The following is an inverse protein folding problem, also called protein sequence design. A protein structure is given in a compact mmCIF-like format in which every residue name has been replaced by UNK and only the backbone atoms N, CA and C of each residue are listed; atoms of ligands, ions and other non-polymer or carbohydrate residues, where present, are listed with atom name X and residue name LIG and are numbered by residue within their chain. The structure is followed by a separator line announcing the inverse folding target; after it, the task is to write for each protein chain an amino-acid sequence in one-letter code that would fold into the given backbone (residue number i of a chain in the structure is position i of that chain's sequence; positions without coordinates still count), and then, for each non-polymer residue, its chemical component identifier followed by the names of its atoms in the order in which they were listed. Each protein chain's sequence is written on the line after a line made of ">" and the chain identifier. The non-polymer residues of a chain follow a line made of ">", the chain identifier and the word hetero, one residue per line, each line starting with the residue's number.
data_IF_448181791914
#
_entry.id   IF_448181791914
#
_cell.length_a   1.000
_cell.length_b   1.000
_cell.length_c   1.000
_cell.angle_alpha   90.00
_cell.angle_beta   90.00
_cell.angle_gamma   90.00
#
_symmetry.space_group_name_H-M   'P 1'
#
loop_
_entity.id
_entity.type
_entity.pdbx_description
1 polymer ?
#
# COMPACT_ATOMS: atom_id res chain seq x y z
N UNK A 1 6.10 -15.46 -8.56
CA UNK A 1 4.69 -16.14 -7.82
C UNK A 1 3.21 -15.54 -8.28
N UNK A 2 2.88 -16.03 -8.56
CA UNK A 2 1.30 -16.13 -9.55
C UNK A 2 0.68 -15.09 -8.32
N UNK A 3 0.26 -13.82 -8.54
CA UNK A 3 -0.55 -12.74 -8.02
C UNK A 3 -2.04 -13.78 -8.27
N UNK A 4 -2.24 -14.51 -7.23
CA UNK A 4 -3.23 -14.32 -6.70
C UNK A 4 -4.66 -13.45 -5.75
N UNK A 5 -5.51 -13.13 -6.40
CA UNK A 5 -6.60 -11.91 -5.45
C UNK A 5 -6.51 -12.78 -3.93
N UNK A 6 -6.74 -12.20 -3.39
CA UNK A 6 -7.10 -12.40 -2.09
C UNK A 6 -8.40 -11.49 -1.54
N UNK A 7 -9.44 -12.79 -1.10
CA UNK A 7 -10.74 -11.68 -0.47
C UNK A 7 -10.36 -11.34 1.30
N UNK A 8 -10.80 -9.78 1.58
CA UNK A 8 -11.22 -9.40 2.66
C UNK A 8 -12.61 -8.73 2.82
N UNK A 9 -13.04 -8.40 3.90
CA UNK A 9 -14.40 -8.40 4.41
C UNK A 9 -14.29 -6.70 4.74
N UNK A 10 -14.42 -5.71 4.85
CA UNK A 10 -14.32 -4.29 5.56
C UNK A 10 -15.69 -3.74 5.59
N UNK A 11 -16.23 -3.21 6.14
CA UNK A 11 -17.60 -2.97 7.10
C UNK A 11 -18.62 -3.97 5.98
N UNK A 12 -18.57 -5.03 6.46
CA UNK A 12 -19.81 -5.88 5.81
C UNK A 12 -19.66 -5.92 4.17
N UNK A 13 -18.65 -5.06 3.37
CA UNK A 13 -18.71 -5.46 2.38
C UNK A 13 -17.22 -5.86 1.76
N UNK A 14 -17.50 -7.49 0.96
CA UNK A 14 -16.76 -8.08 0.06
C UNK A 14 -15.76 -7.50 -0.71
N UNK A 15 -14.07 -7.33 -0.63
CA UNK A 15 -13.34 -7.15 -1.87
C UNK A 15 -12.50 -8.49 -2.18
N UNK A 16 -11.73 -7.63 -3.06
CA UNK A 16 -10.40 -8.75 -3.73
C UNK A 16 -9.44 -7.53 -4.10
N UNK A 17 -8.43 -8.16 -3.77
CA UNK A 17 -7.06 -7.09 -3.82
C UNK A 17 -5.64 -8.32 -4.32
N UNK A 18 -4.72 -7.28 -4.31
CA UNK A 18 -3.46 -7.89 -5.09
C UNK A 18 -2.24 -6.60 -4.34
N UNK A 19 -1.32 -7.47 -4.26
CA UNK A 19 -0.01 -7.05 -3.64
C UNK A 19 1.19 -7.32 -4.36
N UNK A 20 1.42 -6.49 -5.31
CA UNK A 20 2.79 -6.58 -6.60
C UNK A 20 3.82 -5.48 -6.19
N UNK A 21 5.29 -6.09 -6.49
CA UNK A 21 6.25 -5.59 -6.49
C UNK A 21 7.31 -5.26 -8.09
N UNK A 22 7.39 -3.94 -8.68
CA UNK A 22 8.09 -3.70 -9.65
C UNK A 22 9.94 -3.46 -8.76
N UNK A 23 11.11 -3.56 -9.47
CA UNK A 23 12.06 -2.98 -9.01
C UNK A 23 12.14 -1.89 -10.32
N UNK A 24 12.88 -0.98 -9.89
CA UNK A 24 13.33 -0.23 -10.95
C UNK A 24 14.62 -0.27 -11.26
N UNK A 25 15.63 -0.56 -11.90
CA UNK A 25 17.04 -0.35 -12.42
C UNK A 25 17.29 0.45 -12.26
N UNK A 26 16.68 1.37 -13.19
CA UNK A 26 17.63 2.63 -13.47
C UNK A 26 17.78 3.52 -12.26
N UNK A 27 16.48 3.97 -11.39
CA UNK A 27 16.44 4.81 -10.10
C UNK A 27 16.87 4.22 -8.82
N UNK A 28 16.99 2.67 -8.83
CA UNK A 28 17.32 1.90 -7.97
C UNK A 28 16.30 1.85 -6.89
N UNK A 29 14.46 2.43 -7.14
CA UNK A 29 13.71 2.16 -6.50
C UNK A 29 12.80 0.95 -6.58
N UNK A 30 12.05 0.78 -5.92
CA UNK A 30 10.74 0.03 -5.96
C UNK A 30 9.52 0.15 -5.82
N UNK A 31 8.71 -0.42 -6.52
CA UNK A 31 7.15 0.03 -6.04
C UNK A 31 6.30 -0.85 -5.99
N UNK A 32 5.89 -1.01 -4.72
CA UNK A 32 4.77 -2.09 -4.46
C UNK A 32 3.60 -1.53 -4.72
N UNK A 33 2.80 -2.16 -4.94
CA UNK A 33 1.38 -1.57 -5.72
C UNK A 33 0.09 -2.76 -5.30
N UNK A 34 -0.74 -1.97 -4.53
CA UNK A 34 -1.89 -2.80 -3.97
C UNK A 34 -3.00 -2.24 -4.79
N UNK A 35 -3.94 -3.34 -5.60
CA UNK A 35 -5.21 -2.95 -6.16
C UNK A 35 -6.14 -3.27 -5.52
N UNK A 36 -7.06 -3.06 -4.89
CA UNK A 36 -8.48 -3.32 -4.39
C UNK A 36 -9.49 -3.39 -5.72
N UNK A 37 -10.21 -4.39 -5.55
CA UNK A 37 -11.73 -4.28 -6.11
C UNK A 37 -12.60 -4.53 -5.33
N UNK A 38 -14.06 -4.10 -5.56
CA UNK A 38 -15.24 -4.37 -5.25
C UNK A 38 -15.60 -5.75 -5.76
N UNK A 39 -15.99 -6.83 -4.49
CA UNK A 39 -16.21 -7.90 -5.19
C UNK A 39 -17.25 -8.16 -5.83
N UNK A 40 -17.46 -8.81 -7.57
CA UNK A 40 -18.03 -8.92 -8.70
C UNK A 40 -17.62 -7.51 -9.76
N UNK A 41 -17.17 -6.43 -8.95
CA UNK A 41 -16.90 -5.38 -9.81
C UNK A 41 -15.31 -4.98 -9.99
N UNK A 42 -14.52 -5.46 -11.10
CA UNK A 42 -13.32 -5.91 -11.35
C UNK A 42 -12.42 -4.41 -12.27
N UNK A 43 -13.41 -3.50 -13.19
CA UNK A 43 -13.12 -2.64 -13.99
C UNK A 43 -12.24 -1.12 -13.44
N UNK A 44 -12.91 -0.52 -12.28
CA UNK A 44 -12.54 0.48 -11.36
C UNK A 44 -11.72 0.30 -9.85
N UNK A 45 -10.88 -0.14 -10.14
CA UNK A 45 -10.17 -0.54 -8.46
C UNK A 45 -9.63 0.53 -7.93
N UNK A 46 -9.15 0.92 -6.52
CA UNK A 46 -8.36 1.61 -5.87
C UNK A 46 -7.24 1.01 -6.37
N UNK A 47 -6.01 1.80 -6.67
CA UNK A 47 -5.27 1.89 -7.42
C UNK A 47 -3.91 2.42 -6.20
N UNK A 48 -3.19 1.70 -5.01
CA UNK A 48 -2.63 2.73 -4.26
C UNK A 48 -0.62 2.25 -4.54
N UNK A 49 0.33 3.37 -4.80
CA UNK A 49 1.38 2.87 -5.02
C UNK A 49 2.68 3.05 -4.32
N UNK A 50 3.01 2.54 -3.67
CA UNK A 50 4.37 2.74 -2.46
C UNK A 50 5.76 3.00 -3.05
N UNK A 51 6.01 3.99 -3.42
CA UNK A 51 7.88 4.35 -4.28
C UNK A 51 8.50 3.90 -3.14
N UNK A 52 9.33 3.21 -2.97
CA UNK A 52 10.21 3.01 -2.00
C UNK A 52 11.88 3.65 -2.29
N UNK A 53 12.81 3.77 -1.89
CA UNK A 53 14.22 3.43 -1.99
C UNK A 53 13.80 1.73 -1.96
N UNK A 54 14.93 0.94 -2.98
CA UNK A 54 15.54 -0.33 -3.29
C UNK A 54 16.50 -0.41 -2.02
N UNK A 55 16.01 -1.28 -0.89
CA UNK A 55 17.20 -2.02 -0.14
C UNK A 55 17.56 -3.49 -0.48
N UNK A 56 19.06 -3.57 -1.12
CA UNK A 56 19.88 -4.04 -1.84
C UNK A 56 19.66 -5.56 -0.83
N UNK A 57 19.47 -5.78 0.22
CA UNK A 57 19.70 -6.80 1.73
C UNK A 57 17.88 -7.16 1.76
N UNK A 58 17.32 -5.86 1.81
CA UNK A 58 15.57 -6.11 2.48
C UNK A 58 14.66 -6.54 1.74
N UNK A 59 15.26 -6.18 -0.01
CA UNK A 59 14.16 -6.04 -1.07
C UNK A 59 13.50 -5.04 -0.81
N UNK A 60 12.01 -4.77 -1.18
CA UNK A 60 11.10 -4.10 -0.95
C UNK A 60 10.51 -4.12 0.65
N UNK A 61 10.61 -3.18 1.28
CA UNK A 61 10.53 -3.10 2.57
C UNK A 61 9.07 -3.34 3.14
N UNK A 62 7.98 -2.64 2.25
CA UNK A 62 6.70 -2.54 3.22
C UNK A 62 6.22 -4.24 2.55
N UNK A 63 6.89 -4.99 1.62
CA UNK A 63 6.88 -6.18 1.23
C UNK A 63 6.96 -7.56 2.40
N UNK A 64 8.17 -7.28 2.91
CA UNK A 64 8.86 -8.05 3.75
C UNK A 64 8.59 -7.72 5.21
N UNK A 65 8.30 -6.30 5.72
CA UNK A 65 7.83 -5.80 7.18
C UNK A 65 8.97 -4.81 7.16
N UNK A 66 8.54 -3.32 7.72
CA UNK A 66 9.56 -2.69 8.19
C UNK A 66 8.80 -1.66 9.22
N UNK A 67 10.12 -1.79 9.82
CA UNK A 67 9.30 -0.92 11.48
C UNK A 67 9.09 0.51 11.21
N UNK A 68 8.33 1.26 11.90
CA UNK A 68 8.35 2.37 11.42
C UNK A 68 6.91 3.42 12.89
N UNK A 69 7.39 4.09 12.74
CA UNK A 69 7.43 4.91 14.28
C UNK A 69 5.54 5.57 14.11
N UNK A 70 5.15 5.41 14.89
CA UNK A 70 3.40 5.84 14.45
C UNK A 70 3.14 7.10 15.41
N UNK A 71 3.12 8.41 14.73
CA UNK A 71 2.99 9.79 16.04
C UNK A 71 1.76 9.44 16.86
N UNK A 72 0.96 8.58 16.06
CA UNK A 72 -0.15 9.23 16.57
C UNK A 72 -0.91 7.96 17.95
N UNK A 73 -0.18 6.66 17.94
CA UNK A 73 0.05 5.74 18.79
C UNK A 73 1.18 6.16 19.54
N UNK A 74 1.92 6.54 19.27
CA UNK A 74 3.66 6.50 19.87
C UNK A 74 4.17 5.60 20.10
N UNK A 75 3.97 4.44 19.17
CA UNK A 75 4.31 2.98 19.23
C UNK A 75 5.49 3.21 18.03
N UNK A 76 6.30 1.68 17.85
CA UNK A 76 6.54 1.46 17.01
C UNK A 76 6.00 0.15 16.52
N UNK A 77 5.77 0.31 14.94
CA UNK A 77 4.90 -0.74 14.40
C UNK A 77 5.75 -1.60 13.06
N UNK A 78 5.37 -2.87 13.16
CA UNK A 78 6.03 -3.67 11.93
C UNK A 78 4.89 -3.63 10.99
N UNK A 79 5.34 -2.60 9.75
CA UNK A 79 4.68 -2.52 8.55
C UNK A 79 4.88 -3.65 7.42
N UNK A 80 3.59 -4.62 7.13
CA UNK A 80 4.29 -5.50 5.81
C UNK A 80 2.57 -5.25 5.38
N UNK A 81 2.37 -4.74 3.92
CA UNK A 81 0.99 -4.97 3.02
C UNK A 81 0.35 -6.17 2.59
N UNK A 82 1.28 -7.13 2.80
CA UNK A 82 0.78 -8.75 2.71
C UNK A 82 -0.20 -8.65 3.81
N UNK A 83 0.03 -8.59 5.02
CA UNK A 83 -0.80 -8.41 6.71
C UNK A 83 -2.41 -7.74 6.14
N UNK A 84 -3.25 -8.52 6.24
CA UNK A 84 -4.22 -8.10 5.98
C UNK A 84 -4.92 -6.70 6.77
N UNK A 85 -4.42 -6.53 7.89
CA UNK A 85 -4.99 -5.49 9.44
C UNK A 85 -4.67 -3.74 8.07
N UNK A 86 -3.95 -3.76 6.96
CA UNK A 86 -3.35 -2.55 6.80
C UNK A 86 -3.91 -2.61 5.03
N UNK A 87 -4.36 -3.69 4.64
CA UNK A 87 -4.87 -3.30 3.35
C UNK A 87 -6.75 -3.02 3.94
N UNK A 88 -7.03 -3.45 4.98
CA UNK A 88 -8.80 -2.92 5.83
C UNK A 88 -8.28 -1.12 6.03
N UNK A 89 -7.42 -0.74 6.39
CA UNK A 89 -7.26 0.35 6.62
C UNK A 89 -7.17 1.19 5.09
N UNK A 90 -5.98 0.69 4.06
CA UNK A 90 -6.00 1.02 2.83
C UNK A 90 -7.55 1.24 2.39
N UNK A 91 -8.09 0.40 2.48
CA UNK A 91 -9.52 0.39 2.07
C UNK A 91 -10.75 1.46 2.44
N UNK A 92 -9.92 1.56 3.64
CA UNK A 92 -11.61 2.70 4.40
C UNK A 92 -10.83 3.94 4.48
N UNK A 93 -9.28 4.67 4.35
CA UNK A 93 -9.10 5.62 3.63
C UNK A 93 -9.62 5.99 1.95
N UNK A 94 -9.51 5.05 1.46
CA UNK A 94 -9.57 4.89 -0.12
C UNK A 94 -11.49 5.42 -0.09
N UNK A 95 -11.99 4.58 0.98
CA UNK A 95 -13.41 5.21 0.79
C UNK A 95 -13.31 6.51 1.20
N UNK A 96 -13.01 6.68 2.26
CA UNK A 96 -13.11 8.09 2.68
C UNK A 96 -12.22 9.02 1.88
N UNK A 97 -11.75 8.93 0.87
CA UNK A 97 -11.48 9.80 -0.19
C UNK A 97 -12.13 9.72 -2.02
N UNK A 98 -13.44 9.31 -1.61
CA UNK A 98 -14.35 9.11 -2.52
C UNK A 98 -14.42 7.75 -3.22
N UNK A 99 -13.63 6.58 -2.80
CA UNK A 99 -13.71 5.62 -3.44
C UNK A 99 -14.70 4.19 -3.05
N UNK A 100 -15.58 4.03 -4.56
CA UNK A 100 -16.83 3.44 -3.88
C UNK A 100 -16.89 2.08 -4.78
N UNK A 101 -15.78 1.93 -5.71
CA UNK A 101 -15.81 0.40 -6.03
C UNK A 101 -16.45 0.06 -7.69
N UNK A 102 -17.64 1.26 -7.73
CA UNK A 102 -18.48 1.68 -9.20
C UNK A 102 -17.76 2.87 -9.56
N UNK A 103 -16.81 3.94 -9.10
CA UNK A 103 -15.57 5.16 -9.87
C UNK A 103 -14.84 4.78 -9.71
N UNK A 104 -13.74 5.72 -11.40
CA UNK A 104 -12.90 5.28 -11.24
C UNK A 104 -11.96 6.66 -10.21
N UNK A 105 -10.83 6.21 -9.91
CA UNK A 105 -10.10 7.28 -8.98
C UNK A 105 -9.06 7.45 -10.15
N UNK A 106 -7.95 8.62 -9.57
CA UNK A 106 -6.30 8.65 -9.90
C UNK A 106 -5.66 7.47 -9.02
N UNK A 107 -4.19 7.50 -10.19
CA UNK A 107 -3.12 6.07 -9.15
C UNK A 107 -3.21 7.03 -7.60
N UNK A 108 -2.90 6.16 -6.35
CA UNK A 108 -2.90 6.54 -4.96
C UNK A 108 -1.63 6.63 -4.13
N UNK A 109 -0.82 7.63 -3.78
CA UNK A 109 0.35 7.91 -3.37
C UNK A 109 0.01 7.41 -1.76
N UNK A 110 0.85 6.08 -1.69
CA UNK A 110 0.72 4.84 -0.85
C UNK A 110 1.50 5.57 0.50
N UNK A 111 2.66 6.27 0.23
CA UNK A 111 3.26 6.67 1.49
C UNK A 111 2.40 7.69 2.26
N UNK A 112 1.57 8.93 1.36
CA UNK A 112 0.81 9.57 1.99
C UNK A 112 -0.28 9.08 2.94
N UNK A 113 -0.87 7.48 2.07
CA UNK A 113 -1.50 6.76 2.88
C UNK A 113 -1.21 6.77 4.69
N UNK A 114 0.47 5.68 4.66
CA UNK A 114 0.67 5.73 5.68
C UNK A 114 1.17 7.08 6.50
N UNK A 115 1.30 8.14 5.74
CA UNK A 115 1.11 9.73 6.71
C UNK A 115 0.10 9.55 7.41
N UNK A 116 -0.92 9.38 6.57
CA UNK A 116 -2.21 10.25 7.30
C UNK A 116 -2.51 9.07 8.44
N UNK A 117 -2.11 7.57 8.34
CA UNK A 117 -2.21 7.07 9.45
C UNK A 117 -1.26 7.11 10.79
N UNK A 118 -0.64 8.01 10.47
CA UNK A 118 0.36 8.07 11.60
C UNK A 118 2.05 8.35 11.67
N UNK A 119 2.12 7.34 10.32
CA UNK A 119 3.46 6.52 10.38
C UNK A 119 4.85 7.66 9.40
N UNK A 120 6.30 7.53 10.00
CA UNK A 120 6.78 8.49 9.95
C UNK A 120 7.36 7.52 8.54
N UNK A 121 7.27 8.01 6.94
CA UNK A 121 7.58 7.79 5.95
C UNK A 121 8.94 7.87 5.42
N UNK A 122 9.64 8.67 6.03
CA UNK A 122 10.31 9.83 5.13
C UNK A 122 11.77 8.32 5.29
N UNK A 123 12.36 7.48 6.03
CA UNK A 123 13.36 6.34 5.60
C UNK A 123 12.34 5.67 4.69
N UNK A 124 11.57 5.59 4.28
CA UNK A 124 11.39 4.91 2.86
C UNK A 124 11.86 5.59 1.61
N UNK A 125 11.41 6.85 1.76
CA UNK A 125 11.79 7.40 0.77
C UNK A 125 13.07 7.47 0.13
N UNK A 126 12.97 7.17 -1.61
CA UNK A 126 14.06 7.18 -2.26
C UNK A 126 15.16 8.54 -1.96
N UNK A 127 16.21 8.05 -2.10
CA UNK A 127 17.39 9.64 -1.53
C UNK A 127 17.44 10.11 -2.56
N UNK A 128 17.03 11.33 -3.01
CA UNK A 128 17.34 12.38 -3.77
C UNK A 128 19.09 12.29 -4.02
N UNK A 129 19.64 11.63 -5.27
CA UNK A 129 20.79 12.26 -5.26
C UNK A 129 20.65 13.83 -5.82
N UNK A 130 21.10 14.32 -5.29
CA UNK A 130 21.71 16.21 -5.97
C UNK A 130 23.12 15.80 -6.57
#
# INVERSE_FOLDING_TARGET
>A
MKNKLRKITVNTIEYLYLVSDQYHSETKTNTLTVKVFLNGQKQTPLIIKFMTADDYVMGQPLKSGVKLMNKIAGSEDEINLNKPKYIRQLIVMGLKKGWSGFNSMEIQNGLDYLSELGFQTDQLKPKHNE
#
